data_IF_570951522134
#
_entry.id   IF_570951522134
#
_cell.length_a   1.000
_cell.length_b   1.000
_cell.length_c   1.000
_cell.angle_alpha   90.00
_cell.angle_beta   90.00
_cell.angle_gamma   90.00
#
_symmetry.space_group_name_H-M   'P 1'
#
loop_
_entity.id
_entity.type
_entity.pdbx_description
1 polymer ?
#
# COMPACT_ATOMS: atom_id res chain seq x y z
N UNK A 1 -3.29 1.98 -17.28
CA UNK A 1 -4.31 1.08 -16.97
C UNK A 1 -3.21 0.29 -16.12
N UNK A 2 -3.83 -0.40 -15.30
CA UNK A 2 -2.69 -1.40 -14.51
C UNK A 2 -3.52 -1.42 -13.39
N UNK A 3 -2.92 -2.13 -12.19
CA UNK A 3 -3.87 -2.55 -11.25
C UNK A 3 -3.95 -1.45 -10.15
N UNK A 4 -3.59 -0.35 -9.99
CA UNK A 4 -3.66 0.71 -9.35
C UNK A 4 -5.04 1.53 -10.14
N UNK A 5 -5.01 1.68 -10.72
CA UNK A 5 -6.42 2.18 -11.22
C UNK A 5 -7.61 1.92 -10.70
N UNK A 6 -7.98 0.47 -11.01
CA UNK A 6 -9.25 -0.15 -10.76
C UNK A 6 -8.79 0.14 -9.49
N UNK A 7 -8.17 -0.45 -8.59
CA UNK A 7 -7.95 -0.21 -6.50
C UNK A 7 -8.79 1.08 -6.22
N UNK A 8 -8.14 2.26 -7.11
CA UNK A 8 -8.21 3.93 -6.97
C UNK A 8 -10.13 3.68 -6.74
N UNK A 9 -10.34 3.39 -7.99
CA UNK A 9 -11.73 3.13 -8.11
C UNK A 9 -12.58 2.82 -7.03
N UNK A 10 -12.28 1.61 -6.99
CA UNK A 10 -12.93 1.15 -5.71
C UNK A 10 -12.83 1.69 -4.55
N UNK A 11 -11.63 2.49 -3.90
CA UNK A 11 -11.76 2.92 -2.68
C UNK A 11 -11.98 4.19 -2.76
N UNK A 12 -11.91 5.02 -3.97
CA UNK A 12 -12.74 6.00 -3.67
C UNK A 12 -13.78 6.26 -3.57
N UNK A 13 -14.73 4.79 -3.87
CA UNK A 13 -16.26 4.91 -3.08
C UNK A 13 -16.22 4.37 -2.16
N UNK A 14 -15.16 3.95 -1.69
CA UNK A 14 -15.85 3.30 0.05
C UNK A 14 -15.32 2.10 -0.18
N UNK A 15 -15.25 1.65 -0.96
CA UNK A 15 -15.06 -0.09 -1.42
C UNK A 15 -14.19 -0.32 -1.27
N UNK A 16 -13.60 -2.16 -0.58
CA UNK A 16 -12.39 -2.68 -0.44
C UNK A 16 -11.85 -2.95 -2.19
N UNK A 17 -10.82 -3.01 -2.23
CA UNK A 17 -10.26 -4.02 -3.55
C UNK A 17 -9.38 -5.06 -3.30
N UNK A 18 -8.86 -4.99 -3.92
CA UNK A 18 -8.62 -7.00 -4.21
C UNK A 18 -7.30 -6.97 -5.25
N UNK A 19 -6.29 -7.37 -4.96
CA UNK A 19 -5.12 -6.72 -5.67
C UNK A 19 -3.85 -7.83 -5.47
N UNK A 20 -3.16 -8.39 -6.97
CA UNK A 20 -2.12 -9.29 -6.99
C UNK A 20 -1.12 -8.67 -7.11
N UNK A 21 -0.57 -8.22 -6.18
CA UNK A 21 0.64 -7.39 -6.53
C UNK A 21 1.80 -7.94 -7.13
N UNK A 22 2.41 -7.59 -7.71
CA UNK A 22 4.14 -8.49 -8.81
C UNK A 22 5.28 -7.94 -8.17
N UNK A 23 6.27 -8.48 -8.06
CA UNK A 23 7.93 -7.84 -7.79
C UNK A 23 8.08 -8.35 -6.26
N UNK A 24 8.99 -8.05 -5.78
CA UNK A 24 9.63 -8.21 -4.80
C UNK A 24 9.83 -7.29 -3.44
N UNK A 25 9.04 -6.09 -3.57
CA UNK A 25 10.05 -4.94 -2.53
C UNK A 25 9.09 -5.11 -1.39
N UNK A 26 8.35 -6.24 -1.02
CA UNK A 26 7.86 -6.08 0.26
C UNK A 26 7.62 -8.16 0.69
N UNK A 27 8.56 -8.99 0.14
CA UNK A 27 8.66 -9.59 0.43
C UNK A 27 8.80 -10.25 2.27
N UNK A 28 8.75 -11.14 2.37
CA UNK A 28 8.47 -11.31 3.60
C UNK A 28 7.50 -10.94 4.56
N UNK A 29 6.24 -9.98 3.61
CA UNK A 29 5.05 -9.26 3.87
C UNK A 29 4.17 -9.72 3.11
N UNK A 30 4.71 -9.52 1.71
CA UNK A 30 3.23 -9.59 0.66
C UNK A 30 4.66 -10.31 -0.37
N UNK A 31 4.27 -11.87 -0.89
CA UNK A 31 4.75 -12.13 -2.39
C UNK A 31 4.26 -11.85 -3.28
N UNK A 32 4.88 -12.07 -4.55
CA UNK A 32 4.42 -11.68 -5.84
C UNK A 32 3.51 -12.71 -5.82
N UNK A 33 1.97 -12.03 -6.59
CA UNK A 33 0.67 -13.22 -6.57
C UNK A 33 -0.18 -13.21 -5.12
N UNK A 34 0.44 -13.02 -4.26
CA UNK A 34 -0.42 -12.74 -2.69
C UNK A 34 -1.83 -12.04 -3.47
N UNK A 35 -2.77 -12.77 -2.39
CA UNK A 35 -4.59 -11.80 -2.87
C UNK A 35 -4.35 -11.03 -1.59
N UNK A 36 -4.40 -9.37 -2.06
CA UNK A 36 -3.98 -8.70 -1.03
C UNK A 36 -5.66 -7.77 -1.12
N UNK A 37 -5.61 -7.59 0.02
CA UNK A 37 -7.53 -6.42 0.12
C UNK A 37 -6.59 -5.29 0.57
N UNK A 38 -7.24 -4.27 -0.20
CA UNK A 38 -7.03 -2.60 -0.09
C UNK A 38 -8.21 -2.27 0.74
N UNK A 39 -8.26 -1.22 2.02
CA UNK A 39 -9.15 -0.47 2.60
C UNK A 39 -9.14 0.81 2.66
N UNK A 40 -10.15 1.56 2.30
CA UNK A 40 -10.40 2.84 2.44
C UNK A 40 -9.61 3.24 4.00
N UNK A 41 -8.77 4.59 4.25
CA UNK A 41 -8.56 4.76 5.10
C UNK A 41 -8.43 5.96 5.42
N UNK A 42 -8.67 6.64 6.65
CA UNK A 42 -8.45 7.96 7.00
C UNK A 42 -6.78 8.00 7.18
N UNK A 43 -6.36 8.83 6.78
CA UNK A 43 -5.10 9.16 7.03
C UNK A 43 -4.13 9.36 8.33
N UNK A 44 -5.38 9.57 9.44
CA UNK A 44 -5.40 9.83 11.13
C UNK A 44 -5.23 8.33 11.71
N UNK A 45 -5.90 7.68 10.43
CA UNK A 45 -5.69 6.26 11.37
C UNK A 45 -4.33 5.35 11.17
N UNK A 46 -3.62 6.20 10.14
CA UNK A 46 -2.28 5.18 9.60
C UNK A 46 -1.27 5.24 10.63
N UNK A 47 -0.91 4.05 10.85
CA UNK A 47 0.19 3.69 11.63
C UNK A 47 1.53 3.22 11.08
N UNK A 48 2.70 3.55 11.84
CA UNK A 48 3.94 2.97 11.60
C UNK A 48 3.72 1.42 11.40
N UNK A 49 4.24 0.79 10.36
CA UNK A 49 4.14 -0.49 9.49
C UNK A 49 2.75 -0.94 9.14
N UNK A 50 2.11 -0.10 8.72
CA UNK A 50 1.08 -0.06 7.82
C UNK A 50 1.85 -0.50 6.44
N UNK A 51 1.06 -1.25 6.04
CA UNK A 51 1.29 -1.17 4.12
C UNK A 51 -0.13 -0.05 3.58
N UNK A 52 0.94 0.15 2.77
CA UNK A 52 -0.41 1.38 2.37
C UNK A 52 -0.39 1.30 0.72
N UNK A 53 -1.38 2.13 0.17
CA UNK A 53 -0.95 2.37 -1.51
C UNK A 53 -1.06 3.11 -1.07
N UNK A 54 0.24 3.91 -1.66
CA UNK A 54 0.41 5.17 -2.03
C UNK A 54 0.89 5.77 -3.08
N UNK A 55 0.71 7.42 -3.55
CA UNK A 55 0.59 7.49 -4.85
C UNK A 55 2.47 8.35 -4.43
N UNK A 56 3.54 7.77 -5.32
CA UNK A 56 4.94 8.16 -5.54
C UNK A 56 5.74 8.67 -6.95
N UNK A 57 5.39 10.10 -6.64
CA UNK A 57 5.94 10.81 -7.92
C UNK A 57 4.73 10.53 -8.85
N UNK A 58 5.12 9.86 -10.50
CA UNK A 58 4.29 9.30 -11.42
C UNK A 58 3.24 8.15 -11.27
N UNK A 59 3.39 7.34 -10.18
CA UNK A 59 3.28 6.20 -9.94
C UNK A 59 2.49 5.65 -8.72
N UNK A 60 2.52 4.42 -8.42
CA UNK A 60 1.54 3.89 -7.10
C UNK A 60 2.46 2.92 -6.67
N UNK A 61 2.73 2.88 -5.36
CA UNK A 61 3.63 2.02 -4.83
C UNK A 61 2.59 1.04 -3.76
N UNK A 62 2.98 -0.02 -3.42
CA UNK A 62 1.96 -0.67 -2.07
C UNK A 62 3.76 -1.09 -1.07
N UNK A 63 4.04 0.46 -0.15
CA UNK A 63 4.84 0.24 0.99
C UNK A 63 4.53 0.17 1.92
N UNK A 64 5.37 0.66 2.87
CA UNK A 64 4.85 0.77 4.62
C UNK A 64 5.49 2.09 5.04
N UNK A 65 4.56 1.90 5.56
CA UNK A 65 4.99 3.86 6.61
C UNK A 65 6.01 3.11 7.35
N UNK A 66 7.46 3.93 7.25
CA UNK A 66 8.03 3.18 8.39
C UNK A 66 8.51 4.56 8.90
N UNK A 67 7.58 5.62 9.20
CA UNK A 67 7.78 7.01 10.55
C UNK A 67 6.83 8.02 10.03
N UNK A 68 6.00 8.71 10.81
CA UNK A 68 5.35 9.80 10.87
C UNK A 68 5.32 10.48 11.86
N UNK A 69 5.36 12.20 11.17
CA UNK A 69 5.79 13.20 11.81
C UNK A 69 4.39 14.54 10.93
N UNK A 70 3.68 14.36 11.72
CA UNK A 70 2.87 15.46 11.33
C UNK A 70 1.91 14.76 10.71
N UNK A 71 1.73 15.43 9.63
CA UNK A 71 1.13 15.20 8.25
C UNK A 71 1.55 14.19 7.02
N UNK A 72 3.55 14.29 7.71
CA UNK A 72 4.39 13.40 6.15
C UNK A 72 4.18 12.01 6.90
N UNK A 73 4.46 11.27 5.75
CA UNK A 73 4.62 9.52 6.27
C UNK A 73 5.71 9.46 5.33
N UNK A 74 7.05 8.81 6.04
CA UNK A 74 8.00 8.29 5.57
C UNK A 74 7.95 7.02 4.86
N UNK A 75 8.15 6.42 3.68
CA UNK A 75 7.38 5.59 2.69
C UNK A 75 8.80 4.55 2.27
N UNK A 76 8.75 3.41 2.66
CA UNK A 76 9.73 2.53 2.17
C UNK A 76 9.10 1.29 2.03
N UNK A 77 10.20 -0.04 1.45
CA UNK A 77 9.87 -0.80 1.60
C UNK A 77 10.08 -2.09 2.17
N UNK A 78 10.12 -3.42 2.16
CA UNK A 78 10.18 -4.30 3.60
C UNK A 78 11.60 -4.79 3.51
N UNK A 79 12.43 -4.35 2.42
CA UNK A 79 13.86 -4.70 2.19
C UNK A 79 14.58 -3.62 2.90
N UNK A 80 14.55 -2.60 3.35
CA UNK A 80 14.76 -2.03 4.14
C UNK A 80 15.13 -0.42 3.10
N UNK A 81 14.69 -0.20 1.80
CA UNK A 81 15.21 0.99 0.96
C UNK A 81 13.83 1.80 1.63
N UNK A 82 14.63 3.14 1.74
CA UNK A 82 13.81 4.11 1.97
C UNK A 82 13.31 5.22 0.57
N UNK A 83 11.96 5.07 0.27
CA UNK A 83 11.70 6.58 -0.59
C UNK A 83 11.62 7.76 -0.50
N UNK A 84 11.08 8.47 0.75
CA UNK A 84 10.96 9.14 0.85
C UNK A 84 9.94 9.95 1.55
N UNK A 85 9.31 11.14 2.17
CA UNK A 85 8.46 11.51 2.56
C UNK A 85 7.18 11.99 1.39
N UNK A 86 5.97 11.43 2.04
CA UNK A 86 4.80 11.85 1.50
C UNK A 86 3.97 12.64 2.34
N UNK A 87 3.12 13.25 1.53
CA UNK A 87 1.89 14.23 2.48
C UNK A 87 0.53 13.00 2.75
N UNK A 88 -0.26 13.12 3.87
CA UNK A 88 -1.30 12.28 3.72
C UNK A 88 -2.00 12.23 2.60
N UNK A 89 -2.51 13.43 1.72
CA UNK A 89 -3.40 12.92 0.83
C UNK A 89 -2.88 12.12 -0.29
N UNK A 90 -1.64 11.43 -0.43
CA UNK A 90 -0.96 10.55 -0.91
C UNK A 90 -0.93 9.08 -0.56
N UNK A 91 -1.73 9.17 0.53
CA UNK A 91 -1.82 7.63 0.86
C UNK A 91 -3.53 7.73 0.09
N UNK A 92 -3.55 6.17 -0.44
CA UNK A 92 -4.94 6.54 -0.81
C UNK A 92 -5.71 4.85 -0.81
N UNK A 93 -4.85 4.14 0.34
CA UNK A 93 -5.64 2.61 0.85
C UNK A 93 -4.89 2.23 2.15
N UNK A 94 -5.15 1.05 3.08
CA UNK A 94 -3.98 0.53 3.73
C UNK A 94 -4.69 -0.69 3.75
N UNK A 95 -3.29 -1.63 3.57
CA UNK A 95 -3.73 -3.32 2.61
C UNK A 95 -4.43 -4.04 4.84
N UNK A 96 -5.55 -4.63 4.41
CA UNK A 96 -5.94 -5.40 5.98
C UNK A 96 -5.66 -6.19 5.74
N UNK A 97 -6.07 -7.14 4.68
CA UNK A 97 -5.78 -8.67 4.74
C UNK A 97 -4.41 -8.88 3.46
N UNK A 98 -3.48 -10.19 3.60
CA UNK A 98 -2.93 -11.01 2.35
C UNK A 98 -2.59 -12.34 2.96
N UNK A 99 -3.48 -13.00 1.78
CA UNK A 99 -3.68 -14.33 1.48
C UNK A 99 -2.43 -14.83 0.70
N UNK A 100 -1.67 -15.70 0.99
CA UNK A 100 -0.67 -16.20 0.47
C UNK A 100 -1.24 -17.57 -0.63
N UNK A 101 -1.83 -16.86 -1.73
CA UNK A 101 -2.09 -18.28 -2.85
C UNK A 101 -1.09 -19.53 -2.50
N UNK A 102 -1.17 -20.50 -1.99
CA UNK A 102 -0.63 -21.23 -1.83
C UNK A 102 -0.69 -22.32 -2.75
N UNK A 103 -1.53 -22.42 -4.08
CA UNK A 103 -1.69 -23.61 -5.01
C UNK A 103 -0.68 -23.50 -6.15
N UNK A 104 -0.38 -24.41 -6.01
CA UNK A 104 0.57 -24.85 -6.95
C UNK A 104 0.31 -26.18 -7.73
#
# INVERSE_FOLDING_TARGET
MGWANDALEQLSTGQDAHIRPQGGSMRGRIESGDLVTLSPVDVRDVKVDDVVLVQWQLSYLLHLVREIRGDEFLIGNNLGKINGWVKGTAIRGRVTSVVHDATD
#
